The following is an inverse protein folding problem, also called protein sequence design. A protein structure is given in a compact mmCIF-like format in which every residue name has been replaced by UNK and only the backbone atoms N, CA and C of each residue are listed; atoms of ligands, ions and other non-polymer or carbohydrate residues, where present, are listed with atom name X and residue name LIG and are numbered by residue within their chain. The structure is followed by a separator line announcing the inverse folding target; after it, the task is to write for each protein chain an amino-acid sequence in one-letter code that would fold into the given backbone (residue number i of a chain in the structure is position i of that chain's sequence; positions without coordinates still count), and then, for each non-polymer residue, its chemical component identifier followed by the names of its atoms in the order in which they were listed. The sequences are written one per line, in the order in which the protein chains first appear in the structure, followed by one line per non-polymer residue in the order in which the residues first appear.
data_IF_075893483963
#
_entry.id   IF_075893483963
#
_cell.length_a   1.000
_cell.length_b   1.000
_cell.length_c   1.000
_cell.angle_alpha   90.00
_cell.angle_beta   90.00
_cell.angle_gamma   90.00
#
_symmetry.space_group_name_H-M   'P 1'
#
loop_
_entity.id
_entity.type
_entity.pdbx_description
1 polymer ?
#
# COMPACT_ATOMS: atom_id res chain seq x y z
N UNK A 1 16.55 -72.23 -46.41
CA UNK A 1 16.45 -71.95 -44.55
C UNK A 1 16.72 -70.29 -44.90
N UNK A 2 15.54 -69.80 -44.21
CA UNK A 2 15.04 -69.15 -43.27
C UNK A 2 15.69 -67.55 -43.68
N UNK A 3 15.69 -66.62 -44.81
CA UNK A 3 14.30 -65.74 -44.28
C UNK A 3 15.83 -64.08 -43.66
N UNK A 4 15.67 -63.56 -44.92
CA UNK A 4 15.44 -62.17 -44.55
C UNK A 4 16.37 -61.12 -43.78
N UNK A 5 17.01 -60.25 -44.40
CA UNK A 5 17.29 -58.99 -43.73
C UNK A 5 17.73 -57.97 -45.00
N UNK A 6 16.90 -57.05 -45.30
CA UNK A 6 17.03 -56.00 -46.18
C UNK A 6 17.40 -54.95 -45.68
N UNK A 7 18.38 -53.92 -46.89
CA UNK A 7 19.33 -52.97 -45.87
C UNK A 7 18.61 -51.49 -46.16
N UNK A 8 18.90 -50.80 -45.02
CA UNK A 8 18.20 -49.62 -44.83
C UNK A 8 18.16 -48.50 -45.57
N UNK A 9 17.42 -47.94 -46.56
CA UNK A 9 17.42 -46.99 -47.25
C UNK A 9 17.96 -45.42 -46.39
N UNK A 10 18.34 -44.77 -46.78
CA UNK A 10 18.82 -43.01 -46.68
C UNK A 10 17.86 -42.60 -47.63
N UNK A 11 17.17 -41.32 -47.59
CA UNK A 11 17.26 -40.37 -48.00
C UNK A 11 17.23 -38.86 -47.35
N UNK A 12 18.08 -38.09 -47.36
CA UNK A 12 17.67 -36.49 -47.92
C UNK A 12 16.52 -36.23 -47.69
N UNK A 13 16.76 -35.53 -46.37
CA UNK A 13 15.86 -33.89 -46.39
C UNK A 13 16.75 -33.30 -45.52
N UNK A 14 17.81 -32.73 -45.90
CA UNK A 14 18.51 -31.12 -45.39
C UNK A 14 18.07 -30.20 -46.46
N UNK A 15 16.90 -29.24 -46.51
CA UNK A 15 16.83 -28.06 -47.13
C UNK A 15 15.32 -27.76 -46.95
N UNK A 16 15.16 -27.04 -46.00
CA UNK A 16 13.86 -26.11 -45.40
C UNK A 16 13.81 -25.48 -44.47
N UNK A 17 14.95 -25.74 -43.44
CA UNK A 17 15.33 -24.64 -42.10
C UNK A 17 15.66 -23.66 -42.40
N UNK A 18 15.72 -22.28 -43.05
CA UNK A 18 16.15 -21.09 -43.57
C UNK A 18 14.78 -19.65 -44.02
N UNK A 19 13.92 -20.02 -44.69
CA UNK A 19 13.07 -19.52 -44.93
C UNK A 19 12.08 -19.15 -43.80
N UNK A 20 11.93 -19.14 -42.68
CA UNK A 20 10.86 -19.04 -42.15
C UNK A 20 11.33 -18.44 -40.44
N UNK A 21 12.32 -18.29 -40.94
CA UNK A 21 12.85 -16.99 -39.16
C UNK A 21 12.57 -15.46 -39.78
N UNK A 22 11.80 -15.12 -40.72
CA UNK A 22 11.41 -13.01 -40.30
C UNK A 22 10.04 -13.16 -40.32
N UNK A 23 9.53 -14.02 -39.30
CA UNK A 23 8.74 -13.54 -38.19
C UNK A 23 8.71 -12.45 -37.79
N UNK A 24 8.09 -11.44 -38.59
CA UNK A 24 7.71 -10.20 -37.56
C UNK A 24 7.60 -9.93 -36.24
N UNK A 25 8.26 -9.34 -36.03
CA UNK A 25 8.52 -8.28 -35.01
C UNK A 25 7.65 -6.98 -35.36
N UNK A 26 6.39 -7.30 -35.31
CA UNK A 26 5.46 -6.69 -34.95
C UNK A 26 5.14 -6.08 -33.45
N UNK A 27 6.28 -5.12 -32.88
CA UNK A 27 5.94 -4.30 -32.31
C UNK A 27 4.22 -4.06 -32.14
N UNK A 28 3.35 -4.74 -31.31
CA UNK A 28 1.77 -3.93 -31.11
C UNK A 28 2.53 -2.79 -30.22
N UNK A 29 2.80 -1.91 -31.13
CA UNK A 29 2.38 -0.74 -29.87
C UNK A 29 1.32 -0.36 -29.66
N UNK A 30 0.57 -0.80 -28.84
CA UNK A 30 -0.84 -0.66 -28.30
C UNK A 30 -1.12 0.91 -28.56
N UNK A 31 -2.42 0.99 -29.00
CA UNK A 31 -2.32 2.67 -29.54
C UNK A 31 -2.66 3.33 -28.21
N UNK A 32 -1.46 3.97 -27.84
CA UNK A 32 -1.45 5.23 -26.85
C UNK A 32 -2.89 5.90 -27.23
N UNK A 33 -3.97 5.71 -26.24
CA UNK A 33 -5.24 6.72 -26.52
C UNK A 33 -4.92 8.64 -26.40
N UNK A 34 -5.43 9.17 -27.74
CA UNK A 34 -4.40 10.00 -28.06
C UNK A 34 -4.78 12.03 -27.10
N UNK A 35 -5.19 11.23 -26.12
CA UNK A 35 -5.44 12.35 -25.05
C UNK A 35 -4.20 12.48 -23.95
N UNK A 36 -3.56 10.95 -24.17
CA UNK A 36 -1.93 11.44 -23.29
C UNK A 36 -1.21 11.76 -23.91
N UNK A 37 -1.11 12.03 -24.81
CA UNK A 37 0.36 12.50 -25.93
C UNK A 37 0.49 14.18 -26.00
N UNK A 38 -0.53 14.61 -25.09
CA UNK A 38 -0.51 15.90 -24.82
C UNK A 38 -0.23 16.67 -23.15
N UNK A 39 0.21 15.55 -22.22
CA UNK A 39 0.35 15.72 -20.92
C UNK A 39 2.05 15.83 -20.71
N UNK A 40 2.92 15.69 -22.13
CA UNK A 40 4.42 15.68 -22.57
C UNK A 40 4.91 17.09 -22.40
N UNK A 41 3.72 18.04 -22.48
CA UNK A 41 4.54 19.37 -23.13
C UNK A 41 4.31 20.18 -22.25
N UNK A 42 3.38 20.18 -21.45
CA UNK A 42 3.86 21.38 -19.88
C UNK A 42 4.62 21.59 -18.84
N UNK A 43 5.55 22.57 -19.18
CA UNK A 43 6.87 22.42 -18.13
C UNK A 43 6.27 22.90 -17.03
N UNK A 44 6.40 21.20 -15.93
CA UNK A 44 5.65 21.14 -14.71
C UNK A 44 6.51 21.63 -13.36
N UNK A 45 5.79 22.36 -12.88
CA UNK A 45 6.53 23.34 -11.56
C UNK A 45 6.31 22.19 -10.42
N UNK A 46 7.33 21.23 -10.27
CA UNK A 46 7.32 19.92 -9.25
C UNK A 46 7.49 18.78 -9.75
N UNK A 47 7.54 17.82 -9.09
CA UNK A 47 7.56 16.06 -9.30
C UNK A 47 6.75 16.17 -9.59
N UNK A 48 6.23 15.40 -10.89
CA UNK A 48 4.61 14.54 -11.22
C UNK A 48 4.70 13.41 -10.66
N UNK A 49 3.47 13.38 -10.47
CA UNK A 49 2.49 12.02 -9.84
C UNK A 49 2.29 10.83 -10.61
N UNK A 50 1.80 10.02 -10.23
CA UNK A 50 1.44 8.50 -11.31
C UNK A 50 0.02 9.47 -11.79
N UNK A 51 -0.70 8.65 -12.71
CA UNK A 51 -1.86 9.16 -12.96
C UNK A 51 -2.79 9.00 -12.30
N UNK A 52 -2.98 7.40 -11.44
CA UNK A 52 -4.14 7.32 -10.61
C UNK A 52 -4.10 8.38 -9.64
N UNK A 53 -2.58 8.58 -8.67
CA UNK A 53 -2.38 9.61 -8.20
C UNK A 53 -2.71 11.49 -8.44
N UNK A 54 -2.86 11.61 -9.64
CA UNK A 54 -3.35 12.61 -9.80
C UNK A 54 -4.90 12.62 -10.15
N UNK A 55 -5.38 12.26 -10.28
CA UNK A 55 -6.75 12.09 -10.55
C UNK A 55 -7.97 11.88 -8.79
N UNK A 56 -7.14 10.74 -8.39
CA UNK A 56 -7.18 10.88 -7.19
C UNK A 56 -7.27 12.73 -5.76
N UNK A 57 -6.08 12.90 -5.92
CA UNK A 57 -5.85 14.54 -5.64
C UNK A 57 -7.21 15.54 -6.75
N UNK A 58 -7.48 15.14 -7.58
CA UNK A 58 -8.39 16.15 -8.28
C UNK A 58 -9.87 15.62 -7.83
N UNK A 59 -10.37 14.41 -7.56
CA UNK A 59 -11.31 13.98 -6.88
C UNK A 59 -11.53 13.89 -5.34
N UNK A 60 -10.59 14.41 -4.44
CA UNK A 60 -10.29 14.82 -3.23
C UNK A 60 -10.74 16.45 -2.92
N UNK A 61 -9.69 16.77 -3.99
CA UNK A 61 -9.98 18.07 -4.01
C UNK A 61 -11.30 18.67 -4.34
N UNK A 62 -12.16 18.04 -5.24
CA UNK A 62 -13.33 18.83 -5.83
C UNK A 62 -13.98 18.19 -4.94
N UNK A 63 -14.75 16.98 -3.89
CA UNK A 63 -15.22 16.72 -3.53
C UNK A 63 -15.38 17.60 -1.72
N UNK A 64 -14.16 17.99 -1.73
CA UNK A 64 -13.79 18.96 -0.52
C UNK A 64 -14.48 20.64 -0.73
N UNK A 65 -14.22 20.64 -2.18
CA UNK A 65 -14.80 22.22 -2.67
C UNK A 65 -16.22 21.86 -2.56
N UNK A 66 -17.05 20.89 -3.19
CA UNK A 66 -18.11 20.56 -2.56
C UNK A 66 -18.78 20.59 -1.29
N UNK A 67 -18.38 20.14 -0.87
CA UNK A 67 -18.97 19.89 1.19
C UNK A 67 -18.61 21.85 1.67
N UNK A 68 -17.61 22.34 1.14
CA UNK A 68 -17.36 23.84 1.29
C UNK A 68 -18.22 24.61 0.89
N UNK A 69 -18.38 24.57 -0.32
CA UNK A 69 -19.41 25.49 -0.94
C UNK A 69 -20.92 25.08 0.22
N UNK A 70 -21.23 23.71 0.19
CA UNK A 70 -22.58 23.45 1.29
C UNK A 70 -22.05 24.55 2.68
N UNK A 71 -21.02 24.43 2.96
CA UNK A 71 -21.29 24.89 4.19
C UNK A 71 -20.57 27.01 4.52
N UNK A 72 -20.63 27.27 3.11
CA UNK A 72 -20.75 28.46 3.08
C UNK A 72 -22.10 29.33 3.15
N UNK A 73 -22.84 29.25 2.57
CA UNK A 73 -24.80 29.22 2.67
C UNK A 73 -24.65 29.89 4.20
N UNK A 74 -23.91 29.75 5.28
CA UNK A 74 -24.23 29.73 6.72
C UNK A 74 -23.98 31.09 7.11
N UNK A 75 -24.92 31.85 7.26
CA UNK A 75 -24.42 32.95 8.05
C UNK A 75 -25.17 33.14 8.67
N UNK A 76 -25.71 32.15 9.98
CA UNK A 76 -26.49 32.40 11.04
C UNK A 76 -27.48 31.76 11.22
N UNK A 77 -28.08 30.62 11.06
CA UNK A 77 -29.45 29.84 11.08
C UNK A 77 -29.40 28.53 11.52
N UNK A 78 -30.50 28.15 11.60
CA UNK A 78 -31.02 26.78 11.82
C UNK A 78 -30.59 25.66 10.85
N UNK A 79 -29.84 24.71 10.87
CA UNK A 79 -29.09 23.92 9.98
C UNK A 79 -30.13 22.44 9.66
N UNK A 80 -31.38 22.55 10.01
CA UNK A 80 -32.61 21.49 9.60
C UNK A 80 -33.18 22.28 9.03
N UNK A 81 -33.69 23.80 8.72
CA UNK A 81 -34.01 24.64 8.21
C UNK A 81 -34.11 24.86 6.81
N UNK A 82 -32.45 25.33 6.52
CA UNK A 82 -31.73 25.55 5.43
C UNK A 82 -31.36 24.48 4.46
N UNK A 83 -31.45 23.05 4.97
CA UNK A 83 -31.63 21.69 4.22
C UNK A 83 -32.41 22.03 3.29
N UNK A 84 -33.87 22.30 3.45
CA UNK A 84 -35.06 22.39 2.49
C UNK A 84 -34.72 23.49 1.95
N UNK A 85 -33.96 24.84 1.47
CA UNK A 85 -33.68 25.53 1.12
C UNK A 85 -32.54 25.45 0.09
N UNK A 86 -32.06 25.18 0.07
CA UNK A 86 -30.46 24.35 -0.39
C UNK A 86 -31.08 24.33 -2.39
N UNK A 87 -32.51 23.83 -2.18
CA UNK A 87 -32.68 22.86 -3.28
C UNK A 87 -32.15 24.00 -5.16
N UNK A 88 -32.62 25.50 -4.62
CA UNK A 88 -32.16 25.85 -6.38
C UNK A 88 -30.56 26.19 -6.44
N UNK A 89 -29.91 26.01 -5.32
CA UNK A 89 -28.32 26.85 -5.00
C UNK A 89 -27.54 25.28 -5.16
N UNK A 90 -28.14 23.75 -4.39
CA UNK A 90 -27.42 23.02 -4.46
C UNK A 90 -27.10 22.50 -6.00
N UNK A 91 -27.67 22.57 -6.37
CA UNK A 91 -27.42 21.93 -8.09
C UNK A 91 -27.83 22.91 -9.26
N UNK A 92 -27.30 24.19 -8.82
CA UNK A 92 -26.93 25.86 -9.55
C UNK A 92 -25.59 25.87 -10.44
N UNK A 93 -25.57 26.36 -11.62
CA UNK A 93 -24.63 26.78 -12.50
C UNK A 93 -23.35 27.36 -11.40
N UNK A 94 -24.45 28.79 -10.60
CA UNK A 94 -22.86 29.43 -10.21
C UNK A 94 -22.53 28.47 -8.73
N UNK A 95 -23.18 27.54 -7.82
CA UNK A 95 -22.57 26.71 -7.15
C UNK A 95 -21.27 25.43 -7.76
N UNK A 96 -21.60 25.46 -9.31
CA UNK A 96 -20.98 24.46 -10.27
C UNK A 96 -19.32 25.52 -9.91
N UNK A 97 -19.70 26.82 -10.88
CA UNK A 97 -18.55 27.80 -10.75
C UNK A 97 -17.59 27.79 -9.34
N UNK A 98 -17.98 28.50 -8.64
CA UNK A 98 -17.47 28.08 -6.81
C UNK A 98 -16.78 27.34 -6.59
N UNK A 99 -17.17 25.82 -7.03
CA UNK A 99 -16.48 24.84 -7.16
C UNK A 99 -15.25 24.91 -7.57
N UNK A 100 -15.16 25.19 -9.02
CA UNK A 100 -14.25 24.82 -9.85
C UNK A 100 -13.09 25.56 -9.53
N UNK A 101 -13.77 27.04 -9.18
CA UNK A 101 -12.85 28.39 -8.58
C UNK A 101 -12.08 27.88 -7.67
N UNK A 102 -12.26 26.51 -6.43
CA UNK A 102 -11.41 26.54 -5.65
C UNK A 102 -10.94 24.60 -5.89
N UNK A 103 -11.39 24.16 -6.61
CA UNK A 103 -10.44 23.10 -6.96
C UNK A 103 -8.73 23.33 -7.31
N UNK A 104 -8.17 22.19 -7.01
CA UNK A 104 -7.02 22.37 -6.86
C UNK A 104 -6.09 22.78 -5.85
N UNK A 105 -6.50 24.04 -5.44
CA UNK A 105 -5.61 25.27 -5.00
C UNK A 105 -4.93 24.50 -3.61
N UNK A 106 -5.36 23.66 -2.77
CA UNK A 106 -5.00 23.19 -1.65
C UNK A 106 -4.06 21.21 -1.99
N UNK A 107 -3.56 21.33 -3.36
CA UNK A 107 -3.11 20.22 -3.66
C UNK A 107 -1.83 20.67 -3.41
N UNK A 108 -0.71 20.09 -2.25
CA UNK A 108 0.33 20.40 -2.15
C UNK A 108 0.91 19.38 -3.16
N UNK A 109 1.19 18.16 -3.81
CA UNK A 109 1.81 17.15 -4.78
C UNK A 109 1.44 17.01 -5.80
N UNK A 110 1.66 17.30 -7.13
CA UNK A 110 0.82 17.17 -8.57
C UNK A 110 -0.17 18.13 -8.32
N UNK A 111 0.16 19.56 -8.17
CA UNK A 111 -0.87 20.31 -8.32
C UNK A 111 -1.21 21.12 -10.02
N UNK A 112 0.03 21.18 -10.64
CA UNK A 112 -0.93 21.23 -12.02
C UNK A 112 -0.84 20.12 -12.77
N UNK A 113 -0.59 19.15 -12.32
CA UNK A 113 -1.35 17.98 -13.09
C UNK A 113 -3.19 17.67 -12.23
N UNK A 114 -3.53 18.59 -11.33
CA UNK A 114 -4.48 18.36 -10.85
C UNK A 114 -5.33 18.97 -11.73
N UNK A 115 -4.91 20.46 -11.38
CA UNK A 115 -5.39 21.62 -12.74
C UNK A 115 -5.63 21.24 -13.84
N UNK A 116 -4.82 20.28 -14.97
CA UNK A 116 -4.65 20.10 -16.32
C UNK A 116 -5.90 18.92 -16.15
N UNK A 117 -6.13 18.36 -15.10
CA UNK A 117 -7.32 17.19 -15.19
C UNK A 117 -8.34 17.80 -15.08
N UNK A 118 -8.73 18.91 -14.22
CA UNK A 118 -9.96 19.63 -14.17
C UNK A 118 -10.13 20.20 -15.13
N UNK A 119 -9.58 20.98 -15.95
CA UNK A 119 -9.87 21.39 -17.27
C UNK A 119 -9.95 20.34 -18.19
N UNK A 120 -9.15 19.53 -18.43
CA UNK A 120 -9.53 18.46 -19.45
C UNK A 120 -10.94 18.01 -18.99
N UNK A 121 -11.18 17.36 -18.07
CA UNK A 121 -12.43 16.69 -17.58
C UNK A 121 -13.22 17.40 -17.08
N UNK A 122 -13.67 19.08 -17.18
CA UNK A 122 -14.74 19.75 -17.19
C UNK A 122 -16.27 19.15 -17.34
N UNK A 123 -16.22 18.54 -18.73
CA UNK A 123 -17.79 18.17 -19.01
C UNK A 123 -18.31 16.41 -18.07
N UNK A 124 -17.47 15.61 -17.89
CA UNK A 124 -17.35 14.72 -16.68
C UNK A 124 -17.93 15.04 -15.58
N UNK A 125 -17.04 16.35 -14.73
CA UNK A 125 -17.15 16.47 -13.74
C UNK A 125 -18.61 17.22 -13.16
N UNK A 126 -18.93 18.32 -14.66
CA UNK A 126 -20.08 19.06 -14.96
C UNK A 126 -21.26 17.55 -14.26
N UNK A 127 -21.03 16.83 -15.40
CA UNK A 127 -22.27 15.81 -15.68
C UNK A 127 -22.62 14.80 -14.37
N UNK A 128 -21.49 14.66 -13.33
CA UNK A 128 -20.95 14.12 -12.16
C UNK A 128 -21.92 15.01 -11.26
N UNK A 129 -21.88 16.06 -10.95
CA UNK A 129 -22.16 16.88 -10.21
C UNK A 129 -24.01 17.39 -10.40
N UNK A 130 -24.35 17.42 -11.74
CA UNK A 130 -25.49 17.64 -11.84
C UNK A 130 -26.57 16.10 -12.18
N UNK A 131 -25.65 15.37 -12.74
CA UNK A 131 -26.90 13.80 -12.44
C UNK A 131 -26.59 12.94 -11.86
N UNK A 132 -25.09 12.29 -11.47
CA UNK A 132 -24.30 11.02 -11.62
C UNK A 132 -24.33 11.34 -9.78
N UNK A 133 -24.24 12.45 -9.02
CA UNK A 133 -24.23 12.32 -8.06
C UNK A 133 -25.70 12.23 -7.33
N UNK A 134 -26.63 12.46 -7.82
CA UNK A 134 -27.94 12.53 -6.99
C UNK A 134 -28.26 11.07 -7.13
N UNK A 135 -27.88 9.90 -8.05
CA UNK A 135 -27.78 8.29 -7.70
C UNK A 135 -26.75 7.96 -6.90
N UNK A 136 -26.54 9.06 -6.16
CA UNK A 136 -25.08 8.77 -5.25
C UNK A 136 -24.04 7.49 -5.69
N UNK A 137 -23.64 8.15 -7.56
CA UNK A 137 -22.15 7.48 -7.92
C UNK A 137 -21.34 8.18 -7.50
N UNK A 138 -20.23 7.56 -6.78
CA UNK A 138 -18.88 7.88 -6.41
C UNK A 138 -17.93 8.56 -7.32
N UNK A 139 -18.02 9.27 -7.31
CA UNK A 139 -16.96 10.40 -7.99
C UNK A 139 -15.42 10.09 -8.30
N UNK A 140 -15.08 8.84 -7.70
CA UNK A 140 -13.73 8.44 -7.83
C UNK A 140 -13.88 6.89 -8.95
N UNK A 141 -15.12 6.28 -8.69
CA UNK A 141 -15.52 5.26 -9.25
C UNK A 141 -16.14 5.86 -10.82
N UNK A 142 -16.26 6.93 -10.79
CA UNK A 142 -17.27 7.29 -11.82
C UNK A 142 -15.66 7.94 -12.67
N UNK A 143 -15.22 8.63 -12.58
CA UNK A 143 -14.48 9.62 -13.15
C UNK A 143 -13.13 8.58 -13.49
N UNK A 144 -11.84 8.58 -12.39
CA UNK A 144 -10.74 7.72 -12.29
C UNK A 144 -10.57 6.36 -12.37
N UNK A 145 -11.90 5.44 -12.09
CA UNK A 145 -12.16 4.21 -12.42
C UNK A 145 -12.62 3.66 -13.66
N UNK A 146 -14.16 4.17 -14.29
CA UNK A 146 -14.83 3.53 -14.99
C UNK A 146 -14.50 4.56 -16.05
N UNK A 147 -14.16 6.19 -16.26
CA UNK A 147 -14.26 7.05 -17.67
C UNK A 147 -12.82 7.04 -18.19
N UNK A 148 -11.77 7.45 -17.03
CA UNK A 148 -10.52 7.57 -17.55
C UNK A 148 -9.87 6.17 -17.28
N UNK A 149 -10.29 5.37 -16.92
CA UNK A 149 -9.87 3.63 -16.54
C UNK A 149 -8.12 3.65 -16.09
N UNK A 150 -7.72 4.96 -15.22
CA UNK A 150 -6.15 5.29 -15.10
C UNK A 150 -6.10 4.56 -13.43
N UNK A 151 -7.46 4.37 -12.60
CA UNK A 151 -7.08 3.80 -11.42
C UNK A 151 -7.69 2.31 -11.34
N UNK A 152 -7.61 1.47 -10.52
CA UNK A 152 -8.11 0.64 -10.37
C UNK A 152 -9.35 0.67 -8.54
N UNK A 153 -10.25 -0.35 -8.53
CA UNK A 153 -10.82 -0.65 -7.42
C UNK A 153 -9.97 -0.82 -6.18
N UNK A 154 -10.65 -0.56 -4.87
CA UNK A 154 -9.52 -1.02 -3.91
C UNK A 154 -9.39 -2.31 -4.01
N UNK A 155 -7.52 -2.89 -3.39
CA UNK A 155 -7.41 -3.91 -3.71
C UNK A 155 -7.32 -4.68 -4.72
N UNK A 156 -7.18 -4.19 -5.68
CA UNK A 156 -6.87 -4.44 -7.35
C UNK A 156 -6.27 -3.68 -7.98
N UNK A 157 -5.27 -4.33 -8.85
CA UNK A 157 -3.77 -4.02 -9.21
C UNK A 157 -3.56 -4.12 -11.07
N UNK A 158 -2.99 -3.65 -11.62
CA UNK A 158 -2.55 -3.49 -13.24
C UNK A 158 -3.01 -3.29 -14.33
N UNK A 159 -3.06 -3.54 -15.43
CA UNK A 159 -4.03 -2.95 -16.66
C UNK A 159 -5.21 -3.10 -16.45
N UNK A 160 -5.58 -5.04 -16.02
CA UNK A 160 -6.53 -5.12 -15.68
C UNK A 160 -7.56 -5.52 -14.32
N UNK A 161 -7.18 -4.48 -13.71
CA UNK A 161 -7.80 -4.42 -12.13
C UNK A 161 -7.43 -5.61 -11.44
N UNK A 162 -6.68 -6.64 -11.65
CA UNK A 162 -6.40 -8.07 -10.70
C UNK A 162 -6.45 -7.80 -9.83
N UNK A 163 -6.98 -9.06 -8.52
CA UNK A 163 -6.84 -8.91 -7.34
C UNK A 163 -5.45 -9.03 -7.19
N UNK A 164 -5.01 -8.30 -5.36
CA UNK A 164 -4.36 -8.28 -4.95
C UNK A 164 -3.60 -9.61 -4.50
N UNK A 165 -1.96 -9.64 -3.99
CA UNK A 165 -1.87 -10.82 -3.06
C UNK A 165 -2.69 -11.20 -2.23
N UNK A 166 -3.09 -11.92 -1.82
CA UNK A 166 -3.90 -12.90 -0.44
C UNK A 166 -5.33 -11.93 -1.17
N UNK A 167 -5.73 -11.81 -2.18
CA UNK A 167 -6.94 -11.44 -2.76
C UNK A 167 -7.73 -10.19 -2.49
N UNK A 168 -9.04 -10.08 -2.70
CA UNK A 168 -9.42 -8.17 -2.55
C UNK A 168 -10.10 -8.06 -1.16
N UNK A 169 -10.45 -9.08 -0.51
CA UNK A 169 -10.83 -9.14 0.87
C UNK A 169 -10.28 -8.93 2.33
N UNK A 170 -9.01 -9.45 1.85
CA UNK A 170 -8.15 -9.81 2.82
C UNK A 170 -6.68 -9.81 2.28
N UNK A 171 -6.05 -8.77 1.63
CA UNK A 171 -5.04 -8.81 0.68
C UNK A 171 -3.57 -8.84 1.61
N UNK A 172 -2.94 -9.46 1.12
CA UNK A 172 -1.80 -9.93 2.34
C UNK A 172 -2.08 -10.59 3.58
N UNK A 173 -2.90 -11.74 3.00
CA UNK A 173 -3.20 -12.50 4.18
C UNK A 173 -4.35 -11.49 5.29
N UNK A 174 -4.10 -10.11 5.30
CA UNK A 174 -4.71 -9.25 6.03
C UNK A 174 -3.46 -9.02 7.14
N UNK A 175 -2.01 -9.28 7.24
CA UNK A 175 -1.09 -8.46 7.92
C UNK A 175 -0.08 -7.59 6.89
N UNK A 176 -0.64 -6.80 6.18
CA UNK A 176 -0.04 -6.23 5.02
C UNK A 176 -0.69 -5.00 4.39
N UNK A 177 0.03 -4.32 3.51
CA UNK A 177 -0.58 -3.44 2.42
C UNK A 177 -0.33 -4.05 1.24
N UNK A 178 -1.23 -4.01 0.12
CA UNK A 178 -1.07 -4.26 -0.93
C UNK A 178 -0.18 -2.98 -1.68
N UNK A 179 0.89 -3.10 -2.14
CA UNK A 179 1.67 -2.14 -2.94
C UNK A 179 0.96 -2.18 -4.24
N UNK A 180 0.85 -0.70 -4.87
CA UNK A 180 0.22 -0.58 -6.01
C UNK A 180 -1.24 -0.85 -5.60
N UNK A 181 -1.81 -1.50 -5.28
CA UNK A 181 -3.21 -1.39 -4.55
C UNK A 181 -4.31 -0.33 -5.27
N UNK A 182 -5.08 -0.47 -5.63
CA UNK A 182 -6.29 0.70 -6.53
C UNK A 182 -5.51 1.52 -7.44
N UNK A 183 -4.30 0.99 -8.13
CA UNK A 183 -3.97 1.52 -9.59
C UNK A 183 -3.40 0.61 -11.14
N UNK A 184 -3.63 1.05 -11.58
CA UNK A 184 -2.74 0.09 -12.78
C UNK A 184 -1.66 -0.39 -13.17
N UNK A 185 -1.13 0.05 -12.22
CA UNK A 185 1.00 0.02 -11.93
C UNK A 185 0.91 -1.79 -11.45
N UNK A 186 2.16 -2.26 -12.43
CA UNK A 186 2.85 -3.39 -11.69
C UNK A 186 4.01 -3.59 -11.96
N UNK A 187 4.63 -4.94 -10.91
CA UNK A 187 4.06 -5.86 -10.42
C UNK A 187 3.51 -5.32 -8.92
N UNK A 188 2.27 -5.51 -8.24
CA UNK A 188 1.47 -5.59 -6.98
C UNK A 188 2.35 -6.57 -5.88
N UNK A 189 2.85 -6.18 -5.01
CA UNK A 189 3.38 -6.84 -4.13
C UNK A 189 3.18 -6.94 -2.36
N UNK A 190 3.09 -7.14 -1.32
CA UNK A 190 2.85 -7.12 -0.23
C UNK A 190 3.99 -5.99 0.62
N UNK A 191 3.70 -5.62 1.22
CA UNK A 191 4.02 -4.39 2.85
C UNK A 191 3.74 -5.24 3.95
N UNK A 192 4.50 -6.25 4.95
CA UNK A 192 3.70 -6.81 5.72
C UNK A 192 4.37 -5.92 6.92
N UNK A 193 3.19 -6.19 7.82
CA UNK A 193 3.08 -5.64 9.18
C UNK A 193 3.92 -5.64 10.21
N UNK A 194 4.60 -5.47 10.99
CA UNK A 194 5.70 -5.77 11.93
C UNK A 194 5.07 -6.83 12.93
N UNK A 195 5.79 -7.99 12.68
CA UNK A 195 5.90 -9.44 13.24
C UNK A 195 6.05 -10.25 11.89
N UNK A 196 5.29 -9.64 10.39
CA UNK A 196 4.85 -10.82 9.48
C UNK A 196 5.95 -10.38 8.64
N UNK A 197 5.94 -11.53 7.79
CA UNK A 197 6.90 -11.48 6.71
C UNK A 197 6.53 -12.61 5.27
N UNK A 198 7.08 -12.66 4.40
CA UNK A 198 6.90 -13.43 3.21
C UNK A 198 5.97 -12.68 2.02
N UNK A 199 5.81 -13.22 0.64
CA UNK A 199 5.20 -12.62 0.07
C UNK A 199 3.57 -12.35 0.40
N UNK A 200 3.39 -12.97 1.22
CA UNK A 200 1.87 -13.03 1.37
C UNK A 200 1.63 -12.78 3.16
N UNK A 201 2.83 -12.22 3.97
CA UNK A 201 2.55 -11.83 5.13
C UNK A 201 2.28 -12.84 5.96
N UNK A 202 2.18 -14.20 5.44
CA UNK A 202 1.73 -15.23 6.10
C UNK A 202 2.95 -16.13 6.97
N UNK A 203 4.14 -15.62 7.01
CA UNK A 203 5.08 -15.94 7.86
C UNK A 203 5.53 -15.27 9.24
N UNK A 204 5.50 -15.60 10.43
CA UNK A 204 6.33 -14.93 10.97
C UNK A 204 7.73 -14.16 11.46
N UNK A 205 7.91 -12.85 11.44
CA UNK A 205 9.61 -12.49 11.20
C UNK A 205 9.83 -12.32 12.74
N UNK A 206 11.71 -12.47 11.86
CA UNK A 206 12.65 -12.76 13.28
C UNK A 206 12.15 -11.97 14.22
N UNK A 207 12.18 -12.87 15.59
CA UNK A 207 11.67 -12.04 16.90
C UNK A 207 10.16 -12.37 17.03
N UNK A 208 9.97 -13.18 16.18
CA UNK A 208 8.31 -13.33 16.32
C UNK A 208 7.76 -15.53 16.50
N UNK A 209 6.80 -15.46 17.04
CA UNK A 209 6.52 -16.47 16.96
C UNK A 209 5.36 -16.38 16.59
N UNK A 210 4.26 -17.96 15.79
CA UNK A 210 3.18 -18.32 15.70
C UNK A 210 2.10 -18.53 17.04
N UNK A 211 1.53 -17.99 17.74
CA UNK A 211 0.27 -18.19 18.74
C UNK A 211 -0.44 -19.49 17.85
N UNK A 212 -0.47 -19.98 19.18
CA UNK A 212 -1.54 -21.18 18.88
C UNK A 212 -2.99 -20.70 18.96
N UNK A 213 -3.83 -20.81 17.61
CA UNK A 213 -5.15 -20.19 17.45
C UNK A 213 -5.89 -20.56 16.02
N UNK A 214 -7.20 -20.22 16.04
CA UNK A 214 -7.54 -20.73 14.70
C UNK A 214 -7.53 -19.39 13.59
N UNK A 215 -7.43 -18.27 14.04
CA UNK A 215 -6.40 -17.10 13.14
C UNK A 215 -4.85 -17.17 13.33
N UNK A 216 -4.29 -17.00 11.86
CA UNK A 216 -2.85 -16.76 12.25
C UNK A 216 -2.53 -15.66 12.62
N UNK A 217 -1.85 -15.73 13.85
CA UNK A 217 -1.07 -14.29 14.10
C UNK A 217 0.12 -14.47 14.79
N UNK A 218 0.84 -13.39 14.51
CA UNK A 218 2.29 -13.37 15.11
C UNK A 218 2.39 -12.70 16.38
N UNK A 219 3.46 -13.09 17.55
CA UNK A 219 3.82 -12.72 18.81
C UNK A 219 4.72 -12.63 19.24
N UNK A 220 5.53 -11.10 19.43
CA UNK A 220 7.21 -11.23 20.20
C UNK A 220 7.57 -11.87 20.73
N UNK A 221 8.61 -12.05 20.97
CA UNK A 221 9.44 -13.28 21.73
C UNK A 221 9.88 -12.39 22.96
N UNK A 222 10.10 -12.88 23.77
CA UNK A 222 10.77 -12.51 25.24
C UNK A 222 11.64 -11.82 24.69
N UNK A 223 11.95 -10.86 25.30
CA UNK A 223 13.13 -10.35 25.29
C UNK A 223 14.60 -10.50 25.94
N UNK A 224 14.38 -11.41 26.74
CA UNK A 224 15.51 -12.52 26.76
C UNK A 224 15.73 -13.66 25.47
N UNK A 225 14.92 -13.21 24.61
CA UNK A 225 15.43 -14.29 23.09
C UNK A 225 16.12 -13.09 22.34
N UNK A 226 17.31 -14.31 21.84
CA UNK A 226 18.06 -13.25 20.53
C UNK A 226 17.49 -13.00 19.54
N UNK A 227 16.39 -14.26 19.55
CA UNK A 227 15.46 -13.34 18.10
C UNK A 227 14.72 -14.84 17.45
N UNK A 228 14.71 -15.80 17.83
CA UNK A 228 13.89 -17.10 17.89
C UNK A 228 13.18 -17.73 18.83
N UNK A 229 12.07 -17.85 19.38
CA UNK A 229 11.15 -18.15 20.05
C UNK A 229 10.38 -19.23 19.47
N UNK A 230 9.89 -20.12 20.42
CA UNK A 230 8.91 -21.18 20.02
C UNK A 230 6.92 -20.57 20.88
N UNK A 231 7.58 -19.60 21.34
CA UNK A 231 6.12 -19.62 22.46
C UNK A 231 6.42 -18.28 23.26
N UNK A 232 5.39 -17.97 24.07
CA UNK A 232 5.62 -16.77 24.62
C UNK A 232 6.90 -17.31 26.37
N UNK A 233 7.33 -16.07 26.42
CA UNK A 233 8.32 -16.17 27.65
C UNK A 233 9.47 -16.73 27.71
N UNK A 234 10.76 -16.63 28.63
CA UNK A 234 11.70 -16.96 28.39
C UNK A 234 12.47 -18.19 28.16
N UNK A 235 11.32 -19.05 28.77
CA UNK A 235 11.45 -20.75 28.28
C UNK A 235 11.20 -20.91 27.03
N UNK A 236 10.97 -20.94 26.41
CA UNK A 236 9.86 -20.65 25.10
C UNK A 236 11.71 -20.09 23.65
N UNK A 237 12.26 -19.61 24.57
CA UNK A 237 13.76 -19.35 23.65
C UNK A 237 14.61 -20.39 22.85
N UNK A 238 14.71 -20.19 21.74
CA UNK A 238 15.64 -21.08 20.72
C UNK A 238 16.81 -21.46 21.28
N UNK A 239 17.50 -19.35 21.46
CA UNK A 239 18.69 -19.40 22.00
C UNK A 239 18.46 -17.79 22.92
N UNK A 240 19.33 -18.02 24.42
CA UNK A 240 19.45 -16.62 24.67
C UNK A 240 20.18 -15.49 24.36
N UNK A 241 19.61 -14.24 24.53
CA UNK A 241 20.10 -12.98 24.11
C UNK A 241 21.68 -12.74 25.43
N UNK A 242 21.87 -11.85 24.99
CA UNK A 242 23.22 -11.38 25.52
C UNK A 242 22.87 -10.69 26.89
N UNK A 243 23.48 -11.22 27.74
CA UNK A 243 23.33 -11.57 29.10
C UNK A 243 22.10 -11.69 30.20
N UNK A 244 21.94 -12.93 29.18
CA UNK A 244 20.85 -13.85 29.64
C UNK A 244 21.49 -15.23 29.54
N UNK A 245 20.98 -15.95 30.62
CA UNK A 245 21.59 -17.70 30.48
C UNK A 245 20.47 -18.72 30.58
N UNK A 246 20.33 -20.01 29.90
CA UNK A 246 19.44 -20.97 30.53
C UNK A 246 19.25 -21.43 31.39
N UNK A 247 18.34 -21.45 32.26
CA UNK A 247 18.19 -22.37 33.41
C UNK A 247 16.92 -23.26 33.43
N UNK A 248 16.90 -24.78 33.15
CA UNK A 248 15.71 -25.56 33.12
C UNK A 248 14.19 -24.88 33.07
N UNK A 249 14.25 -24.76 34.58
CA UNK A 249 12.96 -24.41 35.63
C UNK A 249 12.40 -23.19 35.19
N UNK A 250 13.49 -22.34 34.89
CA UNK A 250 13.14 -20.72 34.37
C UNK A 250 13.00 -20.03 33.05
N UNK A 251 13.81 -20.71 32.38
CA UNK A 251 14.12 -20.31 30.57
C UNK A 251 15.61 -19.57 30.77
N UNK A 252 15.03 -18.90 29.78
CA UNK A 252 16.25 -17.48 29.40
C UNK A 252 16.37 -16.39 30.85
N UNK A 253 17.35 -16.26 31.50
CA UNK A 253 17.10 -15.65 33.19
C UNK A 253 18.33 -13.95 32.85
N UNK A 254 18.03 -13.03 33.46
CA UNK A 254 19.21 -11.71 33.27
C UNK A 254 20.51 -12.86 34.45
N UNK A 255 21.24 -12.41 33.61
CA UNK A 255 23.03 -12.75 34.67
C UNK A 255 22.30 -11.85 35.76
N UNK A 256 22.59 -12.05 37.21
CA UNK A 256 22.81 -10.75 37.65
C UNK A 256 24.70 -11.15 38.33
N UNK A 257 24.81 -10.03 37.58
CA UNK A 257 26.46 -9.94 37.98
C UNK A 257 26.82 -9.04 38.90
N UNK A 258 26.92 -9.57 40.35
CA UNK A 258 27.06 -9.40 42.01
C UNK A 258 28.33 -8.08 41.55
N UNK A 259 28.15 -6.95 40.82
CA UNK A 259 29.12 -6.03 41.17
C UNK A 259 28.13 -4.70 42.13
N UNK A 260 27.32 -5.34 42.99
CA UNK A 260 26.89 -3.98 43.26
C UNK A 260 26.70 -4.60 44.91
N UNK A 261 28.46 -4.53 45.46
CA UNK A 261 28.66 -4.25 46.69
C UNK A 261 29.90 -4.14 46.86
N UNK A 262 30.49 -2.52 46.88
CA UNK A 262 32.01 -2.69 47.31
C UNK A 262 31.83 -2.64 48.64
N UNK A 263 32.69 -3.75 49.03
CA UNK A 263 33.12 -3.67 50.80
C UNK A 263 33.52 -2.37 50.89
N UNK A 264 32.53 -1.99 52.08
CA UNK A 264 33.05 -1.19 52.84
C UNK A 264 33.90 -1.48 54.00
N UNK A 265 35.68 -1.18 53.64
CA UNK A 265 36.15 -1.21 54.77
C UNK A 265 36.25 -0.29 55.41
N UNK A 266 35.22 -0.56 56.61
CA UNK A 266 35.31 0.36 57.90
C UNK A 266 36.62 0.53 58.56
N UNK A 267 37.66 1.68 58.03
CA UNK A 267 38.87 1.54 58.61
C UNK A 267 38.50 2.57 59.93
N UNK A 268 38.14 1.85 61.39
CA UNK A 268 38.29 2.91 62.42
C UNK A 268 39.68 2.38 63.34
N UNK A 269 40.25 3.40 62.80
CA UNK A 269 41.65 3.97 63.41
C UNK A 269 41.52 5.62 64.42
N UNK A 270 41.00 4.97 65.67
CA UNK A 270 41.29 5.89 66.69
C UNK A 270 41.13 5.09 67.61
N UNK A 271 42.35 4.41 68.52
CA UNK A 271 43.28 5.24 69.71
C UNK A 271 43.03 6.27 70.88
N UNK A 272 43.26 5.58 72.06
CA UNK A 272 43.68 6.45 73.57
C UNK A 272 43.00 5.22 74.58
N UNK A 273 44.18 4.85 75.25
CA UNK A 273 45.52 5.08 76.34
C UNK A 273 44.89 5.16 77.72
N UNK A 274 45.56 4.62 78.51
CA UNK A 274 45.40 4.27 80.06
C UNK A 274 44.57 3.67 81.11
N UNK A 275 45.27 2.40 81.58
CA UNK A 275 45.98 2.23 82.80
C UNK A 275 45.12 2.55 83.84
N UNK A 276 45.63 2.17 85.08
CA UNK A 276 47.01 1.01 86.16
C UNK A 276 46.73 -0.12 86.21
#
# INVERSE_FOLDING_TARGET
MKITRSKMYIPVILASILFKCFTLLIAVESPVPPKMENLEKIPFKGKPVPPCRACRNLVDSFLKAVDETMRKSFEGGDADWEKQKLGSYDNSELRFIEIQEQVCSDVGLGKDQCYNLAELHESELENWFYEERHKNMDLFEFLCISHLKICCPNNTYGSDCVPCPGGIESPCGGHGKCLKGGTREEPASCFCDAGYTGELCDVCAKGYYQEAGEVFSCKICDKACKGHCRGPGPKNCEVCSFGYHFIPDEGCVEHFNDYKNPIKITDDASNETEDP
#
